data_IF_837659668946
#
_entry.id   IF_837659668946
#
_cell.length_a   1.000
_cell.length_b   1.000
_cell.length_c   1.000
_cell.angle_alpha   90.00
_cell.angle_beta   90.00
_cell.angle_gamma   90.00
#
_symmetry.space_group_name_H-M   'P 1'
#
loop_
_entity.id
_entity.type
_entity.pdbx_description
1 polymer ?
#
# COMPACT_ATOMS: atom_id res chain seq x y z
N UNK A 1 -6.74 -40.43 -41.93
CA UNK A 1 -7.00 -39.26 -41.54
C UNK A 1 -6.26 -39.09 -40.11
N UNK A 2 -5.02 -39.49 -39.47
CA UNK A 2 -4.48 -39.76 -38.29
C UNK A 2 -3.28 -39.68 -37.95
N UNK A 3 -2.73 -38.34 -37.83
CA UNK A 3 -1.56 -38.18 -37.83
C UNK A 3 -1.20 -36.80 -37.19
N UNK A 4 -2.16 -35.94 -36.59
CA UNK A 4 -1.90 -34.72 -36.19
C UNK A 4 -2.21 -34.96 -35.04
N UNK A 5 -3.03 -35.29 -34.47
CA UNK A 5 -3.28 -35.57 -32.51
C UNK A 5 -2.03 -35.59 -31.95
N UNK A 6 -0.87 -36.30 -32.16
CA UNK A 6 0.28 -36.67 -31.40
C UNK A 6 0.99 -35.34 -31.47
N UNK A 7 1.05 -34.59 -32.87
CA UNK A 7 1.23 -33.07 -32.85
C UNK A 7 1.44 -32.15 -31.84
N UNK A 8 0.09 -31.99 -31.80
CA UNK A 8 -0.80 -31.05 -30.52
C UNK A 8 -0.78 -31.45 -29.39
N UNK A 9 -0.71 -32.52 -29.19
CA UNK A 9 -0.31 -32.91 -28.03
C UNK A 9 1.21 -32.54 -27.37
N UNK A 10 2.11 -33.32 -28.19
CA UNK A 10 3.58 -32.70 -27.77
C UNK A 10 3.79 -31.46 -27.75
N UNK A 11 3.35 -30.15 -28.60
CA UNK A 11 2.67 -28.72 -28.38
C UNK A 11 2.45 -28.61 -26.75
N UNK A 12 1.45 -28.79 -26.98
CA UNK A 12 0.59 -29.00 -25.44
C UNK A 12 1.29 -29.20 -24.22
N UNK A 13 2.13 -30.30 -24.57
CA UNK A 13 2.87 -30.76 -23.31
C UNK A 13 4.09 -29.91 -23.03
N UNK A 14 4.96 -29.41 -24.16
CA UNK A 14 5.75 -28.69 -24.13
C UNK A 14 5.15 -27.06 -23.64
N UNK A 15 4.20 -26.39 -23.90
CA UNK A 15 3.60 -25.50 -23.63
C UNK A 15 3.55 -25.34 -21.79
N UNK A 16 2.66 -26.45 -21.30
CA UNK A 16 2.47 -26.91 -20.72
C UNK A 16 3.73 -26.96 -19.47
N UNK A 17 4.68 -27.75 -19.85
CA UNK A 17 6.20 -27.70 -18.95
C UNK A 17 6.72 -26.50 -18.72
N UNK A 18 7.04 -25.43 -20.11
CA UNK A 18 7.34 -23.92 -19.95
C UNK A 18 6.39 -23.17 -19.22
N UNK A 19 5.21 -23.19 -18.55
CA UNK A 19 4.47 -22.52 -18.18
C UNK A 19 5.03 -22.96 -16.65
N UNK A 20 4.87 -23.94 -16.70
CA UNK A 20 4.81 -24.72 -15.39
C UNK A 20 6.49 -24.26 -14.94
N UNK A 21 7.50 -24.10 -15.77
CA UNK A 21 8.75 -23.88 -15.25
C UNK A 21 8.57 -22.04 -14.78
N UNK A 22 7.79 -21.49 -15.25
CA UNK A 22 7.39 -20.04 -15.05
C UNK A 22 6.22 -19.92 -13.43
N UNK A 23 6.11 -20.75 -13.63
CA UNK A 23 4.74 -21.04 -11.71
C UNK A 23 6.26 -21.14 -10.72
N UNK A 24 6.91 -22.19 -11.20
CA UNK A 24 7.65 -22.64 -10.05
C UNK A 24 9.09 -21.80 -10.10
N UNK A 25 9.30 -21.12 -11.13
CA UNK A 25 10.61 -20.57 -10.60
C UNK A 25 10.81 -19.72 -9.44
N UNK A 26 12.15 -19.88 -8.89
CA UNK A 26 12.59 -19.51 -7.75
C UNK A 26 12.39 -17.43 -7.57
N UNK A 27 11.78 -17.35 -6.59
CA UNK A 27 11.35 -15.78 -6.53
C UNK A 27 12.49 -15.21 -5.85
N UNK A 28 13.28 -15.74 -5.32
CA UNK A 28 14.38 -15.24 -4.06
C UNK A 28 15.04 -14.08 -4.33
N UNK A 29 15.32 -13.66 -5.87
CA UNK A 29 15.91 -13.00 -6.35
C UNK A 29 14.70 -11.43 -6.57
N UNK A 30 13.22 -11.79 -6.89
CA UNK A 30 12.56 -10.65 -7.07
C UNK A 30 12.18 -10.33 -4.92
N UNK A 31 12.21 -11.10 -4.38
CA UNK A 31 12.25 -10.80 -3.03
C UNK A 31 13.32 -10.02 -2.62
N UNK A 32 14.48 -10.34 -2.76
CA UNK A 32 15.66 -9.91 -2.66
C UNK A 32 15.69 -8.01 -3.45
N UNK A 33 15.09 -7.91 -4.11
CA UNK A 33 14.91 -6.90 -5.13
C UNK A 33 13.59 -6.03 -4.44
N UNK A 34 12.65 -6.38 -3.31
CA UNK A 34 11.69 -6.14 -3.31
C UNK A 34 11.96 -5.92 -1.54
N UNK A 35 13.25 -5.96 -1.25
CA UNK A 35 14.19 -5.30 0.54
C UNK A 35 14.16 -4.13 0.59
N UNK A 36 14.18 -3.23 -1.24
CA UNK A 36 14.40 -1.64 -0.98
C UNK A 36 13.25 -0.96 -0.72
N UNK A 37 12.15 -1.45 -1.44
CA UNK A 37 10.78 -1.04 -1.50
C UNK A 37 10.47 -1.30 -0.11
N UNK A 38 10.67 -2.78 0.62
CA UNK A 38 9.38 -3.14 2.08
C UNK A 38 10.53 -1.55 3.07
N UNK A 39 12.04 -1.66 2.70
CA UNK A 39 12.12 -0.79 3.92
C UNK A 39 11.86 0.77 3.57
N UNK A 40 11.06 1.70 2.58
CA UNK A 40 10.30 2.39 2.25
C UNK A 40 8.93 2.37 3.28
N UNK A 41 8.55 1.36 2.87
CA UNK A 41 7.08 1.32 3.45
C UNK A 41 7.04 0.95 5.14
N UNK A 42 8.33 0.47 5.58
CA UNK A 42 8.63 0.77 7.26
C UNK A 42 8.78 2.06 7.30
N UNK A 43 8.94 3.28 6.73
CA UNK A 43 9.36 4.70 6.75
C UNK A 43 7.56 5.60 7.75
N UNK A 44 7.80 5.92 8.88
CA UNK A 44 6.87 6.67 9.42
C UNK A 44 6.03 7.78 8.37
N UNK A 45 6.73 7.98 7.11
CA UNK A 45 6.16 8.73 6.16
C UNK A 45 4.75 7.47 5.25
N UNK A 46 5.43 6.54 5.56
CA UNK A 46 4.18 5.80 5.00
C UNK A 46 3.30 5.35 6.03
N UNK A 47 3.96 4.51 7.06
CA UNK A 47 3.56 3.79 7.87
C UNK A 47 2.31 5.05 8.41
N UNK A 48 2.36 6.24 9.13
CA UNK A 48 1.56 7.19 9.70
C UNK A 48 -0.12 7.10 8.92
N UNK A 49 -0.40 6.72 7.45
CA UNK A 49 -1.51 6.67 6.91
C UNK A 49 -1.40 5.49 6.42
N UNK A 50 -0.91 4.81 6.23
CA UNK A 50 -1.04 3.07 6.16
C UNK A 50 -1.09 1.94 7.09
N UNK A 51 -1.90 2.38 8.20
CA UNK A 51 -2.38 1.92 9.58
C UNK A 51 -2.92 0.70 9.06
N UNK A 52 -3.06 -0.16 10.54
CA UNK A 52 -4.11 -1.58 10.37
C UNK A 52 -5.17 -0.95 11.15
N UNK A 53 -5.43 -0.01 11.80
CA UNK A 53 -6.86 0.33 12.56
C UNK A 53 -7.10 1.66 12.16
N UNK A 54 -7.80 2.87 12.12
CA UNK A 54 -8.74 3.47 11.69
C UNK A 54 -7.74 4.96 12.22
N UNK A 55 -6.79 5.24 13.36
CA UNK A 55 -6.55 6.16 13.97
C UNK A 55 -5.11 6.31 12.92
N UNK A 56 -5.20 8.04 12.18
CA UNK A 56 -3.96 7.98 11.62
C UNK A 56 -2.82 8.22 12.39
N UNK A 57 -1.44 8.05 12.50
CA UNK A 57 -0.29 8.33 13.30
C UNK A 57 0.49 9.81 13.01
N UNK A 58 1.51 10.71 13.76
CA UNK A 58 1.79 11.38 13.74
C UNK A 58 3.16 11.26 14.35
N UNK A 59 4.06 12.27 13.42
CA UNK A 59 5.79 12.40 13.20
C UNK A 59 6.29 10.87 13.62
N UNK A 60 7.59 10.61 13.69
CA UNK A 60 8.81 9.52 13.61
C UNK A 60 8.01 8.43 14.71
N UNK A 61 7.70 9.00 15.81
CA UNK A 61 6.97 8.02 17.20
C UNK A 61 5.78 7.41 16.81
N UNK A 62 5.04 7.88 15.52
CA UNK A 62 3.97 6.93 15.34
C UNK A 62 2.75 7.02 16.39
N UNK A 63 2.71 8.16 16.53
CA UNK A 63 1.69 8.55 17.79
C UNK A 63 0.63 8.83 17.48
N UNK A 64 -0.74 8.64 18.22
CA UNK A 64 -2.11 8.74 17.21
C UNK A 64 -1.84 10.58 17.02
N UNK A 65 -3.24 10.87 16.20
CA UNK A 65 -3.18 12.10 15.88
C UNK A 65 -3.64 12.52 16.37
N UNK A 66 -3.17 14.32 16.99
CA UNK A 66 -4.01 14.03 18.23
C UNK A 66 -5.26 14.83 18.57
N UNK A 67 -5.71 15.19 17.14
CA UNK A 67 -7.02 15.58 17.33
C UNK A 67 -8.68 14.42 17.06
N UNK A 68 -7.72 13.23 17.53
CA UNK A 68 -8.89 12.02 17.54
C UNK A 68 -9.31 11.96 16.10
N UNK A 69 -8.42 12.28 14.79
CA UNK A 69 -9.63 11.69 13.81
C UNK A 69 -9.47 9.83 13.28
N UNK A 70 -10.42 9.65 12.86
CA UNK A 70 -10.19 8.47 12.23
C UNK A 70 -10.97 7.92 10.39
N UNK A 71 -10.58 7.03 10.04
CA UNK A 71 -10.12 6.82 8.66
C UNK A 71 -11.83 7.13 8.13
N UNK A 72 -12.77 6.90 8.42
CA UNK A 72 -13.90 6.57 7.57
C UNK A 72 -14.11 5.70 6.60
N UNK A 73 -15.03 5.45 6.12
CA UNK A 73 -15.44 4.37 4.88
C UNK A 73 -14.70 4.59 4.06
N UNK A 74 -14.31 6.02 3.13
CA UNK A 74 -13.48 6.02 1.33
C UNK A 74 -12.37 6.52 2.20
N UNK A 75 -12.14 6.71 3.01
CA UNK A 75 -10.38 7.07 4.25
C UNK A 75 -10.00 8.81 3.99
N UNK A 76 -11.54 9.08 3.73
CA UNK A 76 -11.67 11.03 4.33
C UNK A 76 -11.74 11.35 5.32
N UNK A 77 -12.06 10.83 6.64
CA UNK A 77 -12.54 11.13 7.58
C UNK A 77 -13.61 11.23 7.97
N UNK A 78 -14.42 11.15 9.23
CA UNK A 78 -15.64 10.33 9.62
C UNK A 78 -16.99 11.56 8.86
N UNK A 79 -17.87 10.78 9.02
CA UNK A 79 -18.79 11.96 8.05
C UNK A 79 -19.22 13.48 8.62
N UNK A 80 -18.80 13.83 10.26
CA UNK A 80 -19.04 14.82 10.98
C UNK A 80 -17.47 15.73 10.97
N UNK A 81 -16.60 15.10 10.66
CA UNK A 81 -14.83 15.61 10.84
C UNK A 81 -14.47 15.17 9.43
N UNK A 82 -14.43 15.44 7.87
CA UNK A 82 -13.71 15.10 7.02
C UNK A 82 -12.46 15.38 7.16
N UNK A 83 -11.13 14.67 6.32
CA UNK A 83 -9.67 15.76 6.51
C UNK A 83 -9.37 17.11 5.95
N UNK A 84 -10.32 17.33 5.47
CA UNK A 84 -10.07 18.64 4.45
C UNK A 84 -10.60 19.59 4.93
N UNK A 85 -11.46 19.45 6.44
CA UNK A 85 -11.79 20.47 7.29
C UNK A 85 -10.18 21.22 7.59
N UNK A 86 -9.02 20.35 7.37
CA UNK A 86 -8.22 20.75 8.20
C UNK A 86 -6.96 20.97 7.35
N UNK A 87 -6.89 19.81 6.17
CA UNK A 87 -5.76 19.52 5.31
C UNK A 87 -6.13 20.16 3.45
N UNK A 88 -5.34 21.09 3.40
CA UNK A 88 -6.17 21.71 2.16
C UNK A 88 -4.84 20.66 0.91
N UNK A 89 -4.88 21.38 -0.31
CA UNK A 89 -4.23 20.82 -1.23
C UNK A 89 -3.07 21.56 -2.01
N UNK A 90 -2.75 22.10 -0.82
CA UNK A 90 -1.14 22.54 -0.77
C UNK A 90 -0.61 23.09 0.92
N UNK A 91 0.89 22.76 1.02
CA UNK A 91 1.06 23.25 2.48
C UNK A 91 0.68 24.78 2.51
N UNK A 92 0.38 25.51 3.88
CA UNK A 92 -0.42 26.51 4.15
C UNK A 92 1.24 27.38 3.84
N UNK A 93 1.43 28.59 3.87
CA UNK A 93 2.19 29.63 4.25
C UNK A 93 3.47 29.14 5.20
N UNK A 94 4.24 29.39 5.16
CA UNK A 94 5.27 29.40 5.91
C UNK A 94 5.25 29.62 7.61
N UNK A 95 4.74 31.24 7.45
CA UNK A 95 4.06 32.04 8.80
C UNK A 95 2.90 31.38 8.92
N UNK A 96 2.06 30.54 9.22
CA UNK A 96 1.38 29.57 10.37
C UNK A 96 1.91 28.85 11.15
N UNK A 97 3.58 28.61 11.15
CA UNK A 97 4.03 28.22 11.57
C UNK A 97 4.23 26.50 11.56
N UNK A 98 5.33 25.82 12.37
CA UNK A 98 5.14 24.46 12.38
C UNK A 98 4.34 23.24 12.86
N UNK A 99 3.38 24.01 13.46
CA UNK A 99 1.85 22.56 13.67
C UNK A 99 0.55 22.81 12.63
N UNK A 100 0.92 23.86 11.61
CA UNK A 100 0.32 23.81 10.37
C UNK A 100 -0.45 22.30 9.87
N UNK A 101 -1.42 22.26 9.53
CA UNK A 101 -1.89 20.88 8.73
C UNK A 101 -1.09 20.93 7.72
N UNK A 102 -0.40 19.95 7.75
CA UNK A 102 0.26 19.88 5.80
C UNK A 102 -0.75 19.82 4.61
N UNK A 103 -0.44 20.15 3.99
CA UNK A 103 -1.40 19.72 2.37
C UNK A 103 -1.33 19.54 1.26
N UNK A 104 -1.60 18.37 0.59
CA UNK A 104 -1.30 17.45 -0.71
C UNK A 104 -2.67 17.07 -1.23
N UNK A 105 -2.60 16.96 -2.29
CA UNK A 105 -3.69 16.65 -3.72
C UNK A 105 -4.16 15.54 -3.04
N UNK A 106 -5.52 15.24 -2.87
CA UNK A 106 -6.00 13.77 -2.25
C UNK A 106 -5.80 13.21 -0.76
N UNK A 107 -5.58 13.90 -0.34
CA UNK A 107 -5.00 14.34 1.61
C UNK A 107 -5.91 12.99 1.95
N UNK A 108 -6.32 11.92 1.78
CA UNK A 108 -6.85 10.70 2.75
C UNK A 108 -5.89 9.38 3.14
N UNK A 109 -6.59 8.86 3.86
CA UNK A 109 -5.87 7.05 4.18
C UNK A 109 -6.47 6.40 3.31
N UNK A 110 -5.93 5.04 2.96
CA UNK A 110 -6.34 3.94 1.66
C UNK A 110 -8.13 3.63 2.83
N UNK A 111 -9.06 3.36 2.05
CA UNK A 111 -10.57 3.68 1.91
C UNK A 111 -10.23 2.11 2.83
N UNK A 112 -11.48 1.83 4.03
CA UNK A 112 -11.81 0.81 5.12
C UNK A 112 -11.64 -0.57 4.06
N UNK A 113 -12.54 -0.46 3.11
CA UNK A 113 -12.50 -1.76 2.79
C UNK A 113 -11.22 -2.37 1.51
N UNK A 114 -10.31 -2.02 1.74
CA UNK A 114 -9.15 -1.77 1.13
C UNK A 114 -7.71 -0.71 1.65
N UNK A 115 -7.85 -1.59 3.12
CA UNK A 115 -6.66 -1.51 3.60
C UNK A 115 -5.40 -1.97 2.94
N UNK A 116 -4.41 -0.82 3.25
CA UNK A 116 -3.17 -0.83 2.98
C UNK A 116 -2.28 -0.85 3.83
N UNK A 117 -1.98 -1.82 5.01
CA UNK A 117 -1.35 -1.31 6.44
C UNK A 117 -0.09 -1.71 6.19
N UNK A 118 1.04 -1.09 6.80
CA UNK A 118 2.36 -1.77 6.58
C UNK A 118 2.98 -1.89 8.26
N UNK A 119 1.93 -1.81 8.92
CA UNK A 119 2.90 -1.87 10.64
C UNK A 119 2.53 -3.32 10.70
N UNK A 120 3.62 -3.91 11.40
CA UNK A 120 3.55 -5.39 11.98
C UNK A 120 3.27 -6.15 10.92
N UNK A 121 3.47 -5.92 9.34
CA UNK A 121 3.42 -7.25 8.45
C UNK A 121 4.70 -7.36 8.40
N UNK A 122 5.34 -8.81 8.25
CA UNK A 122 6.60 -9.49 7.62
C UNK A 122 6.85 -9.11 6.36
N UNK A 123 7.90 -8.97 6.22
CA UNK A 123 8.41 -9.17 4.71
C UNK A 123 7.72 -10.93 4.49
N UNK A 124 7.05 -10.65 3.67
CA UNK A 124 6.65 -12.73 3.50
C UNK A 124 6.43 -13.58 4.22
N UNK A 125 4.86 -13.56 4.41
CA UNK A 125 4.41 -15.55 4.75
C UNK A 125 3.85 -16.11 3.28
#
# INVERSE_FOLDING_TARGET
MKRHHWLLGAVILVCLIAYASHVFADDREALQAFDTVQKVFQSPRCQNCHIPGDSPLQFDAGVPHAMNVVRGMDGKGSAGLPCATCHAQSNPPASYGPHAPPGAPHWSLPPAAQRMAWIGQPADR
#
